data_IF_861291223211
#
_entry.id   IF_861291223211
#
_cell.length_a   1.000
_cell.length_b   1.000
_cell.length_c   1.000
_cell.angle_alpha   90.00
_cell.angle_beta   90.00
_cell.angle_gamma   90.00
#
_symmetry.space_group_name_H-M   'P 1'
#
loop_
_entity.id
_entity.type
_entity.pdbx_description
1 polymer ?
#
# COMPACT_ATOMS: atom_id res chain seq x y z
N UNK A 1 34.45 -6.42 37.18
CA UNK A 1 34.05 -7.01 35.77
C UNK A 1 32.72 -6.57 36.24
N UNK A 2 31.57 -5.91 35.50
CA UNK A 2 30.34 -5.85 35.47
C UNK A 2 29.55 -5.36 34.11
N UNK A 3 29.72 -6.49 33.32
CA UNK A 3 28.93 -6.74 32.39
C UNK A 3 27.45 -5.57 32.07
N UNK A 4 27.14 -4.71 32.28
CA UNK A 4 25.84 -4.11 31.90
C UNK A 4 25.18 -4.43 30.31
N UNK A 5 24.29 -5.54 30.58
CA UNK A 5 23.43 -5.72 29.57
C UNK A 5 22.16 -4.71 29.66
N UNK A 6 22.59 -4.02 27.94
CA UNK A 6 21.94 -2.97 27.61
C UNK A 6 21.07 -4.11 26.48
N UNK A 7 19.58 -4.14 27.36
CA UNK A 7 18.87 -4.84 26.08
C UNK A 7 18.47 -4.10 25.01
N UNK A 8 18.85 -4.56 24.25
CA UNK A 8 18.32 -3.79 22.64
C UNK A 8 17.20 -4.65 22.48
N UNK A 9 15.96 -3.81 22.92
CA UNK A 9 14.64 -4.61 22.63
C UNK A 9 14.03 -3.09 22.04
N UNK A 10 14.23 -2.65 20.49
CA UNK A 10 13.73 -1.24 20.02
C UNK A 10 13.47 -2.16 18.02
N UNK A 11 12.10 -2.78 18.14
CA UNK A 11 11.24 -3.39 17.29
C UNK A 11 11.92 -2.72 16.05
N UNK A 12 12.51 -3.52 14.84
CA UNK A 12 12.26 -3.08 13.60
C UNK A 12 10.96 -2.22 13.08
N UNK A 13 10.20 -1.10 12.81
CA UNK A 13 8.62 -1.23 12.61
C UNK A 13 8.48 -2.10 11.70
N UNK A 14 7.77 -2.87 12.27
CA UNK A 14 6.72 -3.84 11.33
C UNK A 14 6.58 -4.02 9.88
N UNK A 15 6.98 -4.45 8.83
CA UNK A 15 6.75 -3.88 7.69
C UNK A 15 5.78 -3.44 7.35
N UNK A 16 4.57 -4.14 7.77
CA UNK A 16 3.00 -3.60 7.38
C UNK A 16 2.88 -2.17 7.48
N UNK A 17 3.31 -1.88 8.81
CA UNK A 17 3.26 -0.56 9.28
C UNK A 17 3.98 0.84 8.44
N UNK A 18 5.43 -0.15 7.79
CA UNK A 18 6.18 0.80 6.81
C UNK A 18 5.31 1.05 5.39
N UNK A 19 4.73 -0.46 4.85
CA UNK A 19 3.75 -0.34 4.09
C UNK A 19 2.56 0.39 3.81
N UNK A 20 2.00 0.48 4.60
CA UNK A 20 0.85 1.01 5.12
C UNK A 20 0.96 2.70 4.94
N UNK A 21 2.19 3.28 5.59
CA UNK A 21 2.89 4.50 5.30
C UNK A 21 3.27 4.85 4.20
N UNK A 22 3.62 4.22 3.50
CA UNK A 22 4.03 4.48 1.59
C UNK A 22 3.19 4.52 0.85
N UNK A 23 2.06 3.37 1.57
CA UNK A 23 0.74 3.82 0.38
C UNK A 23 -0.51 5.07 0.69
N UNK A 24 -0.27 5.60 2.15
CA UNK A 24 -0.85 6.52 2.32
C UNK A 24 -0.26 7.88 1.74
N UNK A 25 1.31 7.88 1.77
CA UNK A 25 1.78 8.91 0.62
C UNK A 25 1.71 8.83 -0.30
N UNK A 26 1.91 8.06 -1.34
CA UNK A 26 1.18 7.94 -2.43
C UNK A 26 -0.03 8.05 -2.91
N UNK A 27 -1.23 7.65 -1.89
CA UNK A 27 -2.38 8.06 -1.97
C UNK A 27 -2.67 9.80 -2.20
N UNK A 28 -2.39 9.98 -1.20
CA UNK A 28 -1.95 11.77 -0.54
C UNK A 28 -1.42 12.75 -1.42
N UNK A 29 -0.53 11.91 -2.49
CA UNK A 29 0.05 12.64 -3.59
C UNK A 29 -0.85 12.48 -4.95
N UNK A 30 -1.39 11.13 -4.95
CA UNK A 30 -2.29 11.43 -5.90
C UNK A 30 -3.79 12.21 -6.08
N UNK A 31 -3.68 12.84 -5.38
CA UNK A 31 -4.53 14.12 -5.20
C UNK A 31 -4.39 14.95 -6.17
N UNK A 32 -2.97 15.25 -5.79
CA UNK A 32 -2.72 16.06 -6.23
C UNK A 32 -2.37 16.37 -8.03
N UNK A 33 -2.45 15.16 -8.70
CA UNK A 33 -1.83 15.14 -9.75
C UNK A 33 -2.99 13.84 -10.03
N UNK A 34 -4.21 14.33 -10.59
CA UNK A 34 -5.92 13.64 -10.64
C UNK A 34 -5.96 13.10 -11.39
N UNK A 35 -4.83 13.37 -13.02
CA UNK A 35 -5.22 12.58 -14.13
C UNK A 35 -3.85 11.37 -14.63
N UNK A 36 -2.90 11.29 -13.15
CA UNK A 36 -1.92 11.02 -13.92
C UNK A 36 -2.22 9.54 -13.22
N UNK A 37 -2.95 8.54 -13.94
CA UNK A 37 -3.22 7.08 -13.61
C UNK A 37 -2.05 6.26 -13.57
N UNK A 38 -1.06 6.49 -14.70
CA UNK A 38 0.20 5.84 -15.36
C UNK A 38 1.48 6.06 -14.04
N UNK A 39 1.43 7.14 -13.45
CA UNK A 39 1.94 7.80 -12.09
C UNK A 39 1.46 6.71 -10.60
N UNK A 40 0.44 6.78 -10.33
CA UNK A 40 -0.15 6.12 -9.81
C UNK A 40 0.11 4.40 -9.85
N UNK A 41 -0.07 3.79 -10.76
CA UNK A 41 0.11 2.82 -11.24
C UNK A 41 1.44 2.21 -11.25
N UNK A 42 2.39 2.83 -11.64
CA UNK A 42 3.59 2.77 -11.62
C UNK A 42 4.52 2.65 -9.99
N UNK A 43 4.08 3.56 -9.13
CA UNK A 43 4.25 3.39 -8.13
C UNK A 43 3.91 2.47 -6.97
N UNK A 44 2.29 1.88 -7.36
CA UNK A 44 1.87 0.80 -6.53
C UNK A 44 2.51 -0.43 -6.76
N UNK A 45 2.66 -0.20 -8.42
CA UNK A 45 3.39 -1.81 -8.92
C UNK A 45 4.83 -1.61 -7.74
N UNK A 46 5.65 -0.81 -7.82
CA UNK A 46 6.66 -0.55 -7.07
C UNK A 46 6.82 -1.16 -5.84
N UNK A 47 5.57 -0.66 -5.18
CA UNK A 47 5.40 -1.09 -3.87
C UNK A 47 5.09 -2.60 -3.71
N UNK A 48 4.23 -3.08 -4.28
CA UNK A 48 3.48 -4.60 -4.29
C UNK A 48 4.68 -5.75 -5.42
N UNK A 49 5.18 -5.09 -5.95
CA UNK A 49 6.73 -5.48 -6.23
C UNK A 49 7.40 -6.14 -4.67
N UNK A 50 8.03 -4.81 -4.20
CA UNK A 50 8.37 -5.13 -2.94
C UNK A 50 7.84 -6.10 -1.84
N UNK A 51 6.75 -5.99 -1.45
CA UNK A 51 5.51 -6.56 -0.47
C UNK A 51 5.91 -7.52 -0.71
N UNK A 52 5.50 -8.26 -2.00
CA UNK A 52 5.37 -9.64 -2.81
C UNK A 52 6.50 -10.23 -2.25
N UNK A 53 8.01 -9.80 -2.29
CA UNK A 53 9.11 -10.26 -1.94
C UNK A 53 9.64 -10.76 -1.18
N UNK A 54 9.09 -9.26 -0.09
CA UNK A 54 9.68 -9.61 1.43
C UNK A 54 8.55 -10.74 1.90
N UNK A 55 7.37 -10.91 1.59
CA UNK A 55 6.43 -11.90 1.82
C UNK A 55 6.35 -13.52 1.46
N UNK A 56 7.57 -13.20 0.41
CA UNK A 56 7.55 -14.64 -0.45
C UNK A 56 6.30 -14.99 -0.84
N UNK A 57 5.37 -14.38 -1.14
CA UNK A 57 4.49 -14.89 -2.14
C UNK A 57 4.22 -15.24 -3.46
N UNK A 58 3.97 -16.27 -3.37
CA UNK A 58 3.83 -17.47 -4.83
C UNK A 58 2.95 -16.00 -5.92
N UNK A 59 3.87 -16.59 -7.66
CA UNK A 59 3.32 -15.99 -8.82
C UNK A 59 1.51 -15.40 -8.40
N UNK A 60 1.28 -16.73 -8.14
CA UNK A 60 -0.43 -16.70 -8.31
C UNK A 60 -0.77 -15.79 -7.10
N UNK A 61 -0.29 -16.28 -5.75
CA UNK A 61 -1.07 -15.39 -4.70
C UNK A 61 -0.38 -13.57 -4.31
N UNK A 62 0.61 -13.50 -5.58
CA UNK A 62 1.17 -11.92 -5.60
C UNK A 62 0.06 -10.61 -5.98
N UNK A 63 0.31 -9.35 -5.63
CA UNK A 63 -0.26 -8.28 -5.84
C UNK A 63 0.02 -8.36 -6.91
N UNK A 64 -1.17 -7.70 -7.62
CA UNK A 64 -0.87 -7.22 -8.89
C UNK A 64 -1.44 -5.81 -9.13
N UNK A 65 -1.44 -5.09 -9.94
CA UNK A 65 -1.91 -3.35 -10.14
C UNK A 65 -1.88 -3.61 -11.83
N UNK A 66 -3.58 -2.96 -12.38
CA UNK A 66 -3.72 -3.62 -13.30
C UNK A 66 -4.13 -2.04 -13.59
N UNK A 67 -3.81 -1.11 -14.83
CA UNK A 67 -4.46 -0.31 -15.06
C UNK A 67 -5.48 -0.51 -16.05
N UNK A 68 -7.07 -0.31 -15.94
CA UNK A 68 -8.46 -0.20 -16.61
C UNK A 68 -8.94 1.23 -16.97
N UNK A 69 -8.92 1.60 -18.35
CA UNK A 69 -9.92 2.73 -18.61
C UNK A 69 -9.52 3.54 -18.18
N UNK A 70 -10.70 4.26 -16.88
CA UNK A 70 -10.35 5.19 -16.16
C UNK A 70 -9.95 4.94 -14.55
N UNK A 71 -9.25 3.81 -14.25
CA UNK A 71 -9.00 2.85 -13.04
C UNK A 71 -8.08 1.90 -12.51
N UNK A 72 -7.12 2.30 -11.45
CA UNK A 72 -6.41 1.23 -11.09
C UNK A 72 -6.78 0.28 -10.43
N UNK A 73 -6.80 -1.48 -10.99
CA UNK A 73 -7.22 -2.21 -10.12
C UNK A 73 -6.13 -3.28 -9.47
N UNK A 74 -6.05 -2.91 -7.96
CA UNK A 74 -5.26 -3.36 -6.86
C UNK A 74 -5.79 -4.90 -6.65
N UNK A 75 -4.84 -6.07 -6.65
CA UNK A 75 -5.51 -7.42 -6.40
C UNK A 75 -4.53 -8.35 -6.39
N UNK A 76 -5.23 -9.93 -6.02
CA UNK A 76 -4.33 -10.62 -6.13
C UNK A 76 -5.84 -11.85 -6.70
N UNK A 77 -5.44 -13.24 -6.63
CA UNK A 77 -6.86 -14.26 -6.66
C UNK A 77 -7.78 -13.93 -5.99
N UNK A 78 -7.56 -13.68 -4.80
CA UNK A 78 -9.02 -13.81 -3.96
C UNK A 78 -9.85 -12.26 -3.40
N UNK A 79 -8.51 -11.19 -4.00
CA UNK A 79 -9.19 -10.26 -3.29
C UNK A 79 -8.63 -8.84 -4.42
N UNK A 80 -9.51 -7.75 -4.60
CA UNK A 80 -9.47 -7.16 -5.83
C UNK A 80 -10.30 -5.58 -5.10
N UNK A 81 -9.43 -4.87 -5.53
CA UNK A 81 -9.82 -3.12 -5.38
C UNK A 81 -9.58 -2.14 -6.37
N UNK A 82 -11.01 -2.16 -6.84
CA UNK A 82 -10.72 -0.14 -7.72
C UNK A 82 -10.45 0.88 -6.65
N UNK A 83 -9.67 1.22 -7.55
CA UNK A 83 -9.27 3.03 -7.43
C UNK A 83 -9.37 3.59 -8.37
N UNK A 84 -10.08 4.62 -7.89
CA UNK A 84 -10.99 6.04 -8.70
C UNK A 84 -10.29 6.80 -8.14
N UNK A 85 -9.89 8.17 -8.98
CA UNK A 85 -9.79 9.45 -8.52
C UNK A 85 -10.40 9.97 -7.65
N UNK A 86 -11.94 9.22 -8.12
CA UNK A 86 -12.97 10.32 -7.37
C UNK A 86 -13.04 9.68 -5.81
N UNK A 87 -12.82 8.66 -5.91
CA UNK A 87 -12.93 8.00 -4.34
C UNK A 87 -11.39 8.51 -3.54
N UNK A 88 -10.26 8.70 -3.83
CA UNK A 88 -9.27 9.67 -3.07
C UNK A 88 -9.94 11.15 -3.09
N UNK A 89 -10.29 11.72 -3.94
CA UNK A 89 -10.89 12.77 -3.85
C UNK A 89 -12.10 13.11 -2.44
N UNK A 90 -12.50 12.51 -2.73
CA UNK A 90 -14.33 12.34 -1.74
C UNK A 90 -13.28 11.88 -0.47
N UNK A 91 -12.77 11.61 -0.30
CA UNK A 91 -11.60 10.83 0.78
C UNK A 91 -11.18 11.66 1.50
N UNK A 92 -10.55 13.01 0.82
CA UNK A 92 -10.13 14.19 1.10
C UNK A 92 -10.70 14.62 1.90
N UNK A 93 -12.05 15.07 1.16
CA UNK A 93 -13.34 15.84 1.88
C UNK A 93 -14.21 15.02 2.85
N UNK A 94 -13.67 14.14 3.69
CA UNK A 94 -14.64 13.65 4.53
C UNK A 94 -13.51 13.21 5.64
N UNK A 95 -12.25 13.65 5.87
CA UNK A 95 -11.42 13.30 6.90
C UNK A 95 -10.64 12.87 6.48
N UNK A 96 -9.87 12.71 5.50
CA UNK A 96 -8.39 11.62 5.47
C UNK A 96 -9.22 10.06 6.12
N UNK A 97 -9.74 9.87 6.46
CA UNK A 97 -9.85 8.16 7.08
C UNK A 97 -10.10 7.39 6.56
N UNK A 98 -10.25 7.54 5.24
CA UNK A 98 -10.70 6.57 4.19
C UNK A 98 -9.25 6.44 3.34
N UNK A 99 -8.68 7.03 3.17
CA UNK A 99 -7.06 6.93 3.16
C UNK A 99 -6.14 5.60 3.98
N UNK A 100 -6.56 6.32 5.19
CA UNK A 100 -5.87 5.15 6.27
C UNK A 100 -6.42 3.60 5.68
N UNK A 101 -7.93 3.67 6.13
CA UNK A 101 -8.36 2.76 5.77
C UNK A 101 -8.21 1.95 4.46
N UNK A 102 -7.95 2.30 3.39
CA UNK A 102 -7.46 2.02 2.15
C UNK A 102 -6.39 1.43 2.36
N UNK A 103 -5.24 2.62 2.81
CA UNK A 103 -4.06 1.86 2.96
C UNK A 103 -4.24 0.33 3.61
N UNK A 104 -4.94 0.51 4.73
CA UNK A 104 -4.90 -0.46 5.37
C UNK A 104 -5.37 -1.66 4.70
N UNK A 105 -6.28 -1.65 4.33
CA UNK A 105 -7.05 -2.69 3.41
C UNK A 105 -6.54 -3.42 2.25
N UNK A 106 -5.21 -2.78 1.88
CA UNK A 106 -4.76 -3.02 1.07
C UNK A 106 -3.59 -4.06 1.61
N UNK A 107 -2.99 -3.39 2.44
CA UNK A 107 -1.58 -4.62 3.20
C UNK A 107 -2.19 -5.52 3.78
N UNK A 108 -3.17 -5.72 3.69
CA UNK A 108 -4.02 -7.04 4.13
C UNK A 108 -3.77 -7.80 3.35
N UNK A 109 -3.41 -7.78 1.45
CA UNK A 109 -3.42 -8.30 0.31
C UNK A 109 -1.86 -9.30 0.25
N UNK A 110 -1.09 -8.75 1.09
CA UNK A 110 0.35 -9.35 1.19
C UNK A 110 0.88 -10.28 2.24
N UNK A 111 -0.50 -10.55 3.43
CA UNK A 111 -0.65 -11.58 4.44
C UNK A 111 -1.21 -12.87 3.74
N UNK A 112 0.20 -13.77 4.26
CA UNK A 112 0.39 -14.89 3.42
C UNK A 112 -0.95 -15.99 3.94
#
# INVERSE_FOLDING_TARGET
METKSVEMSSEAPDFLSRLREQLKTVFLESILHPADLQWLARELTLIFHYANREFGLACEKSVQVIVKDDRICVGNQHHHTALTWERFWRSQQESNYSVDGLASSLCSYVRP
#
